data_IF_041130780566
#
_entry.id   IF_041130780566
#
_cell.length_a   1.000
_cell.length_b   1.000
_cell.length_c   1.000
_cell.angle_alpha   90.00
_cell.angle_beta   90.00
_cell.angle_gamma   90.00
#
_symmetry.space_group_name_H-M   'P 1'
#
loop_
_entity.id
_entity.type
_entity.pdbx_description
1 polymer ?
#
# COMPACT_ATOMS: atom_id res chain seq x y z
N UNK A 1 1.21 -16.37 8.28
CA UNK A 1 1.00 -15.29 7.20
C UNK A 1 1.90 -16.22 5.78
N UNK A 2 1.27 -15.96 4.59
CA UNK A 2 2.01 -16.19 3.37
C UNK A 2 1.90 -15.05 2.49
N UNK A 3 2.79 -13.91 3.00
CA UNK A 3 2.83 -12.70 2.37
C UNK A 3 2.94 -12.94 0.88
N UNK A 4 2.21 -11.75 0.32
CA UNK A 4 2.61 -11.35 -1.56
C UNK A 4 2.99 -10.23 -1.62
N UNK A 5 3.60 -9.55 -1.38
CA UNK A 5 4.11 -7.98 -1.50
C UNK A 5 4.17 -7.71 -3.35
N UNK A 6 4.29 -7.00 -3.72
CA UNK A 6 4.05 -7.02 -5.43
C UNK A 6 4.96 -5.17 -5.43
N UNK A 7 4.58 -4.43 -5.34
CA UNK A 7 4.72 -2.95 -5.47
C UNK A 7 5.03 -2.49 -4.16
N UNK A 8 5.95 -1.46 -4.30
CA UNK A 8 6.61 -0.90 -3.20
C UNK A 8 6.68 0.85 -3.56
N UNK A 9 6.34 1.62 -2.55
CA UNK A 9 6.99 3.40 -2.80
C UNK A 9 7.35 3.58 -1.08
N UNK A 10 8.45 4.49 -1.45
CA UNK A 10 8.87 5.52 -0.23
C UNK A 10 8.64 6.85 -0.18
N UNK A 11 7.38 7.29 0.64
CA UNK A 11 7.57 8.65 0.59
C UNK A 11 8.07 9.62 0.72
N UNK A 12 7.63 10.92 1.02
CA UNK A 12 8.91 12.27 1.49
C UNK A 12 9.18 11.95 2.64
N UNK A 13 8.83 11.63 3.80
CA UNK A 13 9.13 11.43 5.22
C UNK A 13 9.74 9.68 5.50
N UNK A 14 9.94 9.46 4.18
CA UNK A 14 10.80 8.45 4.19
C UNK A 14 9.87 6.62 4.92
N UNK A 15 9.06 6.64 4.94
CA UNK A 15 7.91 6.01 5.08
C UNK A 15 7.61 5.30 3.91
N UNK A 16 8.09 3.22 3.93
CA UNK A 16 7.80 2.35 3.14
C UNK A 16 6.39 2.10 2.76
N UNK A 17 6.04 1.85 1.55
CA UNK A 17 4.41 1.25 1.70
C UNK A 17 4.88 0.22 0.28
N UNK A 18 3.97 -0.28 0.93
CA UNK A 18 3.69 -2.00 -0.03
C UNK A 18 2.46 -2.27 -0.45
N UNK A 19 2.38 -2.98 -1.08
CA UNK A 19 1.02 -3.59 -1.48
C UNK A 19 1.22 -4.95 -1.31
N UNK A 20 0.01 -5.48 -0.85
CA UNK A 20 0.44 -7.03 -0.54
C UNK A 20 -0.91 -7.79 -1.15
N UNK A 21 -1.00 -8.99 -2.25
CA UNK A 21 -1.99 -9.61 -2.76
C UNK A 21 -3.00 -10.49 -1.57
N UNK A 22 -2.09 -10.87 -0.30
CA UNK A 22 -2.21 -11.78 0.53
C UNK A 22 -3.50 -11.48 0.90
N UNK A 23 -2.92 -10.21 1.85
CA UNK A 23 -3.52 -9.43 2.89
C UNK A 23 -4.72 -8.60 1.62
N UNK A 24 -5.26 -8.60 0.47
CA UNK A 24 -5.56 -7.25 0.24
C UNK A 24 -5.50 -6.25 1.03
N UNK A 25 -4.48 -5.66 0.76
CA UNK A 25 -3.66 -4.87 1.61
C UNK A 25 -2.81 -3.69 1.16
N UNK A 26 -2.41 -2.39 1.58
CA UNK A 26 -1.22 -1.35 1.84
C UNK A 26 -1.02 -1.92 2.77
N UNK A 27 0.46 -1.70 3.22
CA UNK A 27 1.14 -1.86 4.39
C UNK A 27 1.68 -0.75 4.06
N UNK A 28 1.91 0.20 5.31
CA UNK A 28 3.02 0.76 5.79
C UNK A 28 3.87 0.23 7.24
N UNK A 29 5.14 0.34 6.58
CA UNK A 29 6.62 -0.21 7.49
C UNK A 29 7.34 1.29 7.63
N UNK A 30 7.13 1.66 9.35
CA UNK A 30 8.09 2.70 9.71
C UNK A 30 9.27 2.31 10.18
N UNK A 31 10.28 2.40 9.85
CA UNK A 31 11.87 1.98 10.11
C UNK A 31 12.31 2.78 11.28
N UNK A 32 11.88 3.57 11.83
CA UNK A 32 12.03 4.22 12.77
C UNK A 32 11.62 3.63 14.01
N UNK A 33 10.31 3.29 14.26
CA UNK A 33 9.72 2.05 15.19
C UNK A 33 10.56 0.72 15.00
N UNK A 34 10.33 0.22 13.79
CA UNK A 34 10.70 -1.16 13.92
C UNK A 34 8.44 -1.53 13.39
N UNK A 35 7.70 -1.25 12.98
CA UNK A 35 6.20 -1.38 12.88
C UNK A 35 5.58 -1.51 11.32
N UNK A 36 4.75 -1.80 11.49
CA UNK A 36 3.91 -2.29 10.61
C UNK A 36 2.37 -1.49 10.67
N UNK A 37 1.66 -1.38 9.42
CA UNK A 37 0.47 -0.47 9.97
C UNK A 37 0.36 -1.31 8.39
N UNK A 38 -1.28 -1.97 8.76
CA UNK A 38 -1.93 -2.76 7.52
C UNK A 38 -3.04 -1.70 7.18
N UNK A 39 -3.44 -1.50 6.36
CA UNK A 39 -4.53 -0.58 5.42
C UNK A 39 -5.44 -1.74 4.49
N UNK A 40 -6.12 -2.49 4.95
CA UNK A 40 -7.04 -3.29 4.05
C UNK A 40 -8.15 -2.66 3.28
N UNK A 41 -8.43 -3.01 1.83
CA UNK A 41 -8.80 -2.77 1.12
C UNK A 41 -10.11 -3.03 1.33
N UNK A 42 -10.99 -2.37 1.03
CA UNK A 42 -12.71 -2.29 1.21
C UNK A 42 -12.85 -3.37 -0.28
N UNK A 43 -12.46 -3.25 -1.51
CA UNK A 43 -12.85 -3.60 -2.80
C UNK A 43 -12.40 -5.10 -2.65
N UNK A 44 -12.96 -6.43 -3.31
CA UNK A 44 -13.09 -7.49 -3.06
C UNK A 44 -11.22 -7.77 -4.07
N UNK A 45 -10.02 -8.73 -3.68
CA UNK A 45 -9.00 -8.75 -4.69
C UNK A 45 -8.73 -7.85 -5.31
N UNK A 46 -8.36 -6.93 -4.96
CA UNK A 46 -7.88 -5.19 -5.33
C UNK A 46 -6.81 -5.38 -6.08
N UNK A 47 -5.50 -6.11 -6.11
CA UNK A 47 -4.52 -6.52 -6.70
C UNK A 47 -3.57 -5.21 -6.75
N UNK A 48 -3.44 -4.68 -6.21
CA UNK A 48 -2.75 -2.93 -6.16
C UNK A 48 -1.28 -3.34 -6.69
N UNK A 49 -1.37 -3.50 -7.84
CA UNK A 49 0.30 -3.13 -8.38
C UNK A 49 1.19 -2.36 -9.09
N UNK A 50 0.76 -1.12 -8.65
CA UNK A 50 1.79 0.05 -8.37
C UNK A 50 1.29 0.90 -7.48
N UNK A 51 2.50 1.74 -7.00
CA UNK A 51 2.30 2.45 -5.99
C UNK A 51 3.05 3.76 -6.26
N UNK A 52 1.96 5.01 -6.26
CA UNK A 52 2.93 6.28 -6.37
C UNK A 52 2.60 7.30 -5.09
N UNK A 53 3.02 8.40 -5.42
CA UNK A 53 2.55 9.81 -4.24
C UNK A 53 2.28 11.26 -4.88
N UNK A 54 2.29 11.63 -3.79
CA UNK A 54 2.52 13.20 -3.81
C UNK A 54 3.03 13.49 -2.13
N UNK A 55 3.12 14.89 -1.38
CA UNK A 55 3.21 14.92 -0.12
C UNK A 55 2.09 15.05 0.01
N UNK A 56 1.91 13.84 1.26
CA UNK A 56 0.66 13.85 2.13
C UNK A 56 -0.24 13.01 1.63
N UNK A 57 0.04 12.10 0.40
CA UNK A 57 -0.90 10.76 -0.30
C UNK A 57 0.09 10.04 -0.80
N UNK A 58 -0.46 8.67 -0.64
CA UNK A 58 -0.25 7.61 -1.23
C UNK A 58 -1.44 7.43 -2.07
N UNK A 59 -0.93 7.25 -3.57
CA UNK A 59 -1.71 6.55 -4.69
C UNK A 59 -1.31 4.90 -5.14
N UNK A 60 -2.32 4.28 -4.88
CA UNK A 60 -2.46 2.92 -5.89
C UNK A 60 -3.40 2.53 -7.02
N UNK A 61 -2.96 1.84 -7.60
CA UNK A 61 -4.04 1.08 -8.93
C UNK A 61 -4.89 -0.06 -8.28
N UNK A 62 -5.64 -0.20 -8.03
CA UNK A 62 -6.79 -1.65 -7.89
C UNK A 62 -6.89 -2.49 -9.20
N UNK A 63 -5.23 -2.86 -9.82
CA UNK A 63 -5.97 -3.48 -10.84
C UNK A 63 -6.79 -4.30 -11.38
N UNK A 64 -7.39 -5.21 -10.22
CA UNK A 64 -8.26 -6.42 -9.97
C UNK A 64 -9.88 -5.86 -10.05
N UNK A 65 -10.10 -4.30 -9.47
CA UNK A 65 -11.06 -3.59 -9.19
C UNK A 65 -11.41 -2.56 -9.99
N UNK A 66 -10.74 -2.23 -11.13
CA UNK A 66 -10.75 -1.06 -11.93
C UNK A 66 -11.18 0.25 -11.04
N UNK A 67 -10.03 0.42 -10.05
CA UNK A 67 -10.15 1.24 -9.14
C UNK A 67 -8.98 1.74 -8.60
N UNK A 68 -8.93 3.38 -8.12
CA UNK A 68 -7.67 3.97 -7.65
C UNK A 68 -8.10 3.94 -6.05
N UNK A 69 -7.09 3.96 -5.35
CA UNK A 69 -6.92 3.91 -3.58
C UNK A 69 -6.26 5.23 -3.16
N UNK A 70 -6.32 5.97 -2.81
CA UNK A 70 -5.60 7.07 -1.99
C UNK A 70 -5.57 6.83 -0.21
N UNK A 71 -4.65 6.95 0.21
CA UNK A 71 -4.07 6.45 1.35
C UNK A 71 -3.71 8.38 2.44
N UNK A 72 -4.27 8.78 2.85
CA UNK A 72 -3.69 10.11 3.16
C UNK A 72 -3.15 9.92 4.58
N UNK A 73 -1.80 11.19 4.96
CA UNK A 73 -1.31 10.11 6.42
C UNK A 73 -0.57 11.57 6.81
#
# INVERSE_FOLDING_TARGET
SNPRPYAVYVDESHQVWISDFSANAIVLYNQAKDAFTTFTLPSSSASVRQLLGRPGELWGAESGADKLVVIRY
#
